data_IF_233880408669
#
_entry.id   IF_233880408669
#
_cell.length_a   1.000
_cell.length_b   1.000
_cell.length_c   1.000
_cell.angle_alpha   90.00
_cell.angle_beta   90.00
_cell.angle_gamma   90.00
#
_symmetry.space_group_name_H-M   'P 1'
#
loop_
_entity.id
_entity.type
_entity.pdbx_description
1 polymer ?
#
# COMPACT_ATOMS: atom_id res chain seq x y z
N UNK A 1 -55.98 -54.97 67.59
CA UNK A 1 -55.61 -53.19 67.61
C UNK A 1 -54.80 -53.15 67.90
N UNK A 2 -53.88 -52.42 66.77
CA UNK A 2 -52.03 -51.82 66.94
C UNK A 2 -51.47 -51.83 67.48
N UNK A 3 -50.53 -52.39 65.67
CA UNK A 3 -49.12 -52.37 67.14
C UNK A 3 -48.13 -51.52 65.90
N UNK A 4 -47.15 -50.89 66.25
CA UNK A 4 -46.70 -49.49 66.01
C UNK A 4 -45.41 -49.51 65.22
N UNK A 5 -45.54 -48.18 64.28
CA UNK A 5 -44.55 -47.89 63.64
C UNK A 5 -43.06 -47.97 63.44
N UNK A 6 -42.04 -48.29 62.57
CA UNK A 6 -40.99 -48.55 62.22
C UNK A 6 -40.29 -47.88 61.27
N UNK A 7 -39.44 -46.56 61.47
CA UNK A 7 -38.55 -45.57 60.22
C UNK A 7 -37.85 -46.69 60.06
N UNK A 8 -37.01 -46.60 58.87
CA UNK A 8 -35.79 -47.20 58.46
C UNK A 8 -35.75 -46.17 57.20
N UNK A 9 -34.34 -45.26 57.41
CA UNK A 9 -33.87 -43.70 56.98
C UNK A 9 -33.28 -44.38 55.45
N UNK A 10 -33.24 -43.18 54.58
CA UNK A 10 -32.92 -43.15 53.59
C UNK A 10 -31.35 -42.49 53.44
N UNK A 11 -30.16 -43.19 52.85
CA UNK A 11 -28.76 -42.16 53.12
C UNK A 11 -28.67 -42.11 51.29
N UNK A 12 -28.62 -41.01 51.44
CA UNK A 12 -28.20 -40.00 50.10
C UNK A 12 -26.80 -39.84 50.23
N UNK A 13 -26.32 -40.56 48.86
CA UNK A 13 -24.49 -40.66 48.58
C UNK A 13 -24.77 -39.45 47.79
N UNK A 14 -24.04 -37.99 48.23
CA UNK A 14 -23.47 -36.85 47.66
C UNK A 14 -22.55 -37.18 46.67
N UNK A 15 -22.61 -37.31 45.14
CA UNK A 15 -21.44 -36.89 43.91
C UNK A 15 -21.21 -35.50 43.81
N UNK A 16 -19.95 -35.51 44.45
CA UNK A 16 -19.11 -34.14 44.07
C UNK A 16 -18.63 -33.84 42.64
N UNK A 17 -19.63 -32.98 42.03
CA UNK A 17 -19.34 -32.43 40.83
C UNK A 17 -17.73 -31.52 40.77
N UNK A 18 -16.85 -31.71 40.45
CA UNK A 18 -15.60 -31.40 40.62
C UNK A 18 -15.34 -30.09 39.24
N UNK A 19 -15.73 -29.22 38.98
CA UNK A 19 -16.09 -28.22 38.07
C UNK A 19 -14.28 -27.65 37.77
N UNK A 20 -13.44 -28.47 36.41
CA UNK A 20 -12.51 -27.84 36.35
C UNK A 20 -12.40 -26.63 35.47
N UNK A 21 -11.76 -25.48 36.56
CA UNK A 21 -11.79 -23.97 36.14
C UNK A 21 -10.59 -24.03 34.92
N UNK A 22 -11.03 -24.53 33.42
CA UNK A 22 -9.88 -24.13 32.15
C UNK A 22 -9.39 -22.88 32.19
N UNK A 23 -8.61 -22.32 32.89
CA UNK A 23 -7.77 -21.04 32.70
C UNK A 23 -7.65 -21.14 31.00
N UNK A 24 -8.50 -20.36 30.44
CA UNK A 24 -7.81 -20.13 28.93
C UNK A 24 -6.83 -19.06 29.39
N UNK A 25 -5.63 -19.46 28.21
CA UNK A 25 -4.08 -18.38 28.13
C UNK A 25 -4.71 -17.44 27.37
N UNK A 26 -4.28 -16.21 27.87
CA UNK A 26 -4.67 -15.21 27.17
C UNK A 26 -3.73 -14.97 25.64
N UNK A 27 -4.98 -14.42 24.98
CA UNK A 27 -4.24 -14.16 23.71
C UNK A 27 -2.70 -13.70 23.27
N UNK A 28 -2.49 -14.30 22.62
CA UNK A 28 -0.72 -13.78 22.38
C UNK A 28 -0.94 -12.33 21.72
N UNK A 29 -0.05 -11.53 22.25
CA UNK A 29 -0.35 -9.74 22.25
C UNK A 29 0.20 -9.59 21.10
N UNK A 30 -0.03 -8.69 19.93
CA UNK A 30 0.30 -8.47 19.07
C UNK A 30 1.71 -7.50 19.04
N UNK A 31 2.23 -7.81 18.23
CA UNK A 31 3.95 -6.63 18.08
C UNK A 31 3.10 -5.31 17.82
N UNK A 32 3.75 -4.13 18.47
CA UNK A 32 3.35 -3.21 17.60
C UNK A 32 3.77 -3.18 16.36
N UNK A 33 2.78 -2.27 15.60
CA UNK A 33 3.19 -2.45 14.08
C UNK A 33 4.78 -1.35 13.70
N UNK A 34 5.40 -1.62 12.94
CA UNK A 34 6.77 -0.64 12.51
C UNK A 34 6.70 0.83 12.20
N UNK A 35 6.51 1.68 13.36
CA UNK A 35 5.72 3.22 13.30
C UNK A 35 4.77 3.58 13.05
N UNK A 36 3.74 2.55 13.94
CA UNK A 36 1.96 2.52 13.46
C UNK A 36 2.10 2.28 12.32
N UNK A 37 2.45 1.78 11.30
CA UNK A 37 2.41 1.38 9.84
C UNK A 37 1.48 0.73 9.82
N UNK A 38 0.17 0.34 9.50
CA UNK A 38 -1.21 -0.62 9.18
C UNK A 38 -0.99 -0.99 7.98
N UNK A 39 -0.22 -0.36 6.82
CA UNK A 39 -0.48 -0.78 5.77
C UNK A 39 -0.22 -2.42 4.88
N UNK A 40 -0.77 -2.65 3.83
CA UNK A 40 -0.16 -3.61 3.24
C UNK A 40 0.27 -3.31 1.95
N UNK A 41 0.82 -4.61 1.01
CA UNK A 41 1.09 -4.46 0.01
C UNK A 41 0.36 -5.00 -1.05
N UNK A 42 -0.90 -5.02 -0.89
CA UNK A 42 -1.99 -5.45 -1.88
C UNK A 42 -1.88 -4.57 -2.74
N UNK A 43 -2.56 -4.42 -3.74
CA UNK A 43 -3.37 -3.54 -5.03
C UNK A 43 -4.14 -1.90 -4.53
N UNK A 44 -3.74 -1.15 -4.84
CA UNK A 44 -4.26 0.36 -4.53
C UNK A 44 -5.19 1.04 -5.75
N UNK A 45 -6.08 1.56 -5.98
CA UNK A 45 -6.58 1.89 -7.02
C UNK A 45 -7.83 2.71 -6.74
N UNK A 46 -8.13 3.86 -7.90
CA UNK A 46 -8.97 4.60 -7.90
C UNK A 46 -9.37 4.70 -10.12
N UNK A 47 -10.47 4.47 -10.29
CA UNK A 47 -10.42 3.82 -11.46
C UNK A 47 -10.74 5.30 -12.32
N UNK A 48 -10.77 6.46 -11.56
CA UNK A 48 -11.46 8.02 -12.54
C UNK A 48 -10.35 8.53 -13.09
N UNK A 49 -10.59 8.63 -14.57
CA UNK A 49 -10.02 9.43 -15.53
C UNK A 49 -9.90 10.88 -15.58
N UNK A 50 -8.78 11.61 -15.36
CA UNK A 50 -8.97 12.87 -15.37
C UNK A 50 -8.00 13.58 -16.32
N UNK A 51 -7.76 15.11 -16.84
CA UNK A 51 -7.02 15.73 -17.65
C UNK A 51 -6.18 16.56 -17.10
N UNK A 52 -5.59 15.97 -15.62
CA UNK A 52 -4.43 16.43 -15.01
C UNK A 52 -3.09 15.84 -16.06
N UNK A 53 -2.23 17.41 -15.36
CA UNK A 53 -0.83 16.80 -16.60
C UNK A 53 -0.05 16.38 -15.89
N UNK A 54 1.15 15.28 -15.76
CA UNK A 54 2.03 15.67 -15.07
C UNK A 54 3.35 16.10 -15.42
N UNK A 55 3.41 17.02 -14.09
CA UNK A 55 4.77 17.94 -14.63
C UNK A 55 6.16 17.62 -14.14
N UNK A 56 6.27 16.89 -12.79
CA UNK A 56 7.58 16.54 -12.55
C UNK A 56 7.28 15.00 -11.34
N UNK A 57 8.71 14.75 -11.17
CA UNK A 57 8.69 13.43 -10.24
C UNK A 57 9.60 13.84 -9.22
N UNK A 58 9.41 13.39 -7.97
CA UNK A 58 10.31 13.89 -6.89
C UNK A 58 10.52 12.93 -5.83
N UNK A 59 11.41 12.37 -5.18
CA UNK A 59 11.62 11.27 -3.87
C UNK A 59 12.56 12.30 -2.85
N UNK A 60 12.09 11.61 -1.57
CA UNK A 60 12.51 12.01 -0.50
C UNK A 60 12.74 10.68 0.54
N UNK A 61 13.17 11.04 1.48
CA UNK A 61 13.63 9.92 2.59
C UNK A 61 13.26 10.78 3.97
N UNK A 62 12.22 9.82 4.12
CA UNK A 62 11.82 9.52 5.96
C UNK A 62 12.15 9.06 7.04
N UNK A 63 12.07 8.79 8.13
CA UNK A 63 12.04 8.04 8.99
C UNK A 63 12.29 6.01 8.74
N UNK A 64 10.72 6.45 8.79
CA UNK A 64 9.92 5.10 8.21
C UNK A 64 9.45 4.81 6.75
N UNK A 65 9.66 5.37 5.86
CA UNK A 65 9.71 5.14 4.51
C UNK A 65 9.82 6.07 3.44
N UNK A 66 9.84 5.38 2.55
CA UNK A 66 10.63 6.58 1.20
C UNK A 66 9.78 6.74 0.55
N UNK A 67 9.45 7.76 0.13
CA UNK A 67 8.34 8.82 -0.68
C UNK A 67 9.01 8.93 -2.26
N UNK A 68 7.65 8.54 -3.27
CA UNK A 68 7.80 9.45 -4.87
C UNK A 68 6.23 10.25 -4.71
N UNK A 69 6.42 11.21 -5.19
CA UNK A 69 5.55 12.56 -5.52
C UNK A 69 5.97 12.59 -6.46
N UNK A 70 4.51 12.64 -7.37
CA UNK A 70 4.08 12.98 -9.00
C UNK A 70 3.05 14.16 -8.65
N UNK A 71 3.85 15.12 -9.29
CA UNK A 71 3.44 16.99 -9.05
C UNK A 71 2.62 17.15 -10.22
N UNK A 72 1.84 17.14 -10.82
CA UNK A 72 0.62 17.51 -11.69
C UNK A 72 0.18 18.66 -11.52
N UNK A 73 -0.26 19.34 -12.77
CA UNK A 73 -1.12 20.57 -13.16
C UNK A 73 -2.70 19.90 -13.00
N UNK A 74 -3.80 20.84 -12.51
CA UNK A 74 -4.76 20.52 -12.23
C UNK A 74 -4.56 19.25 -11.16
N UNK A 75 -6.32 18.82 -10.91
CA UNK A 75 -6.86 17.64 -9.92
C UNK A 75 -6.69 16.29 -10.95
N UNK A 76 -5.90 15.74 -10.30
CA UNK A 76 -5.63 13.60 -10.81
C UNK A 76 -7.03 13.42 -9.73
N UNK A 77 -8.12 12.46 -10.64
CA UNK A 77 -8.96 11.95 -9.96
C UNK A 77 -8.52 10.70 -9.87
N UNK A 78 -7.71 9.85 -10.52
CA UNK A 78 -7.30 8.31 -10.25
C UNK A 78 -5.89 7.98 -10.47
N UNK A 79 -5.71 6.46 -10.02
CA UNK A 79 -4.87 6.03 -10.21
C UNK A 79 -4.74 4.48 -10.20
N UNK A 80 -3.61 3.56 -10.34
CA UNK A 80 -3.52 2.38 -9.63
C UNK A 80 -2.24 1.92 -9.70
N UNK A 81 -1.80 0.94 -8.65
CA UNK A 81 -0.37 0.78 -8.04
C UNK A 81 -0.37 -0.67 -8.00
N UNK A 82 0.30 -1.41 -8.47
CA UNK A 82 0.61 -2.76 -7.91
C UNK A 82 1.87 -3.31 -7.98
N UNK A 83 2.43 -4.56 -7.09
CA UNK A 83 3.43 -5.46 -7.50
C UNK A 83 3.79 -6.25 -8.65
N UNK A 84 4.40 -6.38 -9.51
CA UNK A 84 4.49 -7.00 -10.52
C UNK A 84 5.01 -5.95 -12.15
N UNK A 85 5.13 -6.90 -12.86
CA UNK A 85 6.11 -6.26 -14.18
C UNK A 85 5.10 -4.72 -14.55
N UNK A 86 6.24 -3.92 -14.83
CA UNK A 86 5.28 -2.63 -15.42
C UNK A 86 6.15 -3.00 -17.45
N UNK A 87 5.44 -2.29 -18.13
CA UNK A 87 5.35 -2.42 -19.52
C UNK A 87 5.34 -0.32 -19.72
N UNK A 88 6.15 -0.23 -20.50
CA UNK A 88 5.84 0.65 -21.29
C UNK A 88 4.88 1.31 -22.06
N UNK A 89 4.11 1.99 -22.01
CA UNK A 89 2.63 2.56 -22.35
C UNK A 89 3.14 2.74 -24.50
N UNK A 90 2.23 2.42 -25.10
CA UNK A 90 2.02 2.19 -26.87
C UNK A 90 2.74 1.05 -27.16
N UNK A 91 4.03 0.51 -26.63
CA UNK A 91 4.83 -0.68 -26.70
C UNK A 91 4.40 -1.71 -25.90
N UNK A 92 4.01 -1.64 -24.83
CA UNK A 92 4.02 -3.02 -24.00
C UNK A 92 5.47 -3.65 -23.71
N UNK A 93 6.91 -2.84 -24.30
CA UNK A 93 7.91 -3.67 -23.50
C UNK A 93 8.18 -3.65 -22.33
N UNK A 94 8.40 -4.86 -21.63
CA UNK A 94 8.60 -4.88 -20.11
C UNK A 94 9.59 -3.66 -19.90
N UNK A 95 9.67 -3.27 -19.15
CA UNK A 95 10.96 -2.34 -17.62
C UNK A 95 11.04 -2.89 -16.69
N UNK A 96 12.41 -3.31 -17.05
CA UNK A 96 13.26 -4.28 -16.11
C UNK A 96 13.81 -3.10 -14.74
N UNK A 97 13.24 -3.81 -13.54
CA UNK A 97 13.42 -2.90 -12.22
C UNK A 97 14.20 -3.61 -11.64
N UNK A 98 15.56 -2.60 -10.64
CA UNK A 98 15.77 -3.34 -10.22
C UNK A 98 15.28 -3.16 -8.65
N UNK A 99 15.25 -4.98 -8.39
CA UNK A 99 14.48 -5.35 -7.28
C UNK A 99 13.13 -5.68 -7.26
N UNK A 100 12.29 -5.52 -6.61
CA UNK A 100 10.34 -5.83 -6.87
C UNK A 100 10.30 -4.74 -7.13
N UNK A 101 9.50 -4.92 -8.13
CA UNK A 101 8.40 -3.99 -9.16
C UNK A 101 7.40 -3.37 -8.73
N UNK A 102 7.35 -1.99 -8.21
CA UNK A 102 6.30 -1.66 -7.73
C UNK A 102 5.50 -0.67 -9.08
N UNK A 103 4.24 -1.17 -9.60
CA UNK A 103 3.93 -0.18 -10.87
C UNK A 103 2.89 0.82 -10.51
N UNK A 104 3.33 2.13 -11.24
CA UNK A 104 2.03 2.95 -10.77
C UNK A 104 1.86 3.40 -12.13
N UNK A 105 0.33 3.51 -12.33
CA UNK A 105 -0.81 4.46 -13.41
C UNK A 105 -0.67 5.35 -12.92
N UNK A 106 -0.85 6.60 -13.58
CA UNK A 106 -1.56 7.79 -13.12
C UNK A 106 -2.22 8.01 -14.11
N UNK A 107 -3.66 8.21 -13.62
CA UNK A 107 -4.60 8.39 -14.76
C UNK A 107 -4.54 10.72 -15.03
N UNK A 108 -3.69 10.41 -15.72
CA UNK A 108 -3.71 11.55 -15.85
C UNK A 108 -2.58 11.52 -17.22
N UNK A 109 -2.42 12.59 -18.26
CA UNK A 109 -1.26 12.65 -19.56
C UNK A 109 -0.18 13.26 -18.67
N UNK A 110 1.14 13.03 -19.64
CA UNK A 110 2.38 13.81 -19.40
C UNK A 110 2.30 14.85 -20.76
N UNK A 111 1.55 15.49 -21.02
CA UNK A 111 1.31 16.39 -22.57
C UNK A 111 0.50 17.23 -22.13
N UNK A 112 0.09 18.13 -23.32
CA UNK A 112 -0.67 19.25 -23.29
C UNK A 112 -1.85 18.36 -24.03
N UNK A 113 -3.05 19.38 -24.50
CA UNK A 113 -3.96 19.24 -24.97
C UNK A 113 -3.41 19.21 -26.97
N UNK A 114 -2.31 20.23 -27.06
CA UNK A 114 -1.38 20.01 -27.88
C UNK A 114 -0.59 19.31 -28.79
N UNK A 115 -0.32 18.18 -27.91
CA UNK A 115 0.66 16.95 -27.50
C UNK A 115 1.96 17.81 -27.17
N UNK A 116 2.11 18.92 -26.68
CA UNK A 116 3.52 18.95 -26.37
C UNK A 116 3.82 18.60 -24.71
N UNK A 117 4.89 17.76 -24.71
CA UNK A 117 4.91 17.16 -23.39
C UNK A 117 5.20 17.97 -22.18
N UNK A 118 4.24 17.85 -21.35
CA UNK A 118 5.00 18.75 -20.17
C UNK A 118 5.80 18.36 -18.96
N UNK A 119 5.88 16.32 -19.13
CA UNK A 119 7.13 15.73 -18.20
C UNK A 119 7.72 15.13 -19.96
N UNK A 120 9.07 15.07 -19.45
CA UNK A 120 9.85 14.53 -20.56
C UNK A 120 11.53 14.45 -20.09
N UNK A 121 11.44 13.35 -19.06
CA UNK A 121 12.57 12.89 -18.71
C UNK A 121 14.18 12.84 -19.76
N UNK A 122 14.80 12.93 -19.16
CA UNK A 122 16.20 12.84 -20.27
C UNK A 122 16.71 11.40 -19.86
N UNK A 123 16.30 10.70 -18.44
CA UNK A 123 16.37 9.29 -18.83
C UNK A 123 15.56 8.36 -18.23
N UNK A 124 15.01 7.78 -18.57
CA UNK A 124 13.68 6.78 -18.75
C UNK A 124 13.59 5.75 -17.45
N UNK A 125 15.17 5.15 -17.36
CA UNK A 125 15.36 4.26 -16.46
C UNK A 125 15.54 4.72 -15.15
N UNK A 126 16.16 6.11 -15.00
CA UNK A 126 16.33 6.93 -13.43
C UNK A 126 15.67 8.09 -13.56
N UNK A 127 14.32 8.67 -13.21
CA UNK A 127 13.79 9.33 -13.29
C UNK A 127 14.47 10.41 -11.88
N UNK A 128 14.44 9.94 -11.02
CA UNK A 128 15.05 10.52 -9.39
C UNK A 128 16.35 9.92 -9.61
N UNK A 129 17.66 10.23 -8.58
CA UNK A 129 18.20 10.03 -7.90
C UNK A 129 17.97 9.14 -6.24
N UNK A 130 18.00 8.06 -6.51
CA UNK A 130 17.77 7.04 -5.26
C UNK A 130 18.95 6.62 -4.45
N UNK A 131 20.27 7.25 -4.76
CA UNK A 131 21.24 6.26 -4.05
C UNK A 131 20.89 6.94 -2.03
N UNK A 132 21.24 5.90 -1.40
CA UNK A 132 20.91 5.73 0.02
C UNK A 132 19.89 5.55 0.64
N UNK A 133 18.41 6.00 -0.43
CA UNK A 133 17.30 5.32 -0.03
C UNK A 133 17.24 4.02 0.31
N UNK A 134 16.41 3.76 1.64
CA UNK A 134 16.18 2.26 2.47
C UNK A 134 15.26 1.44 1.80
N UNK A 135 14.23 1.95 1.41
CA UNK A 135 13.72 1.09 -0.19
C UNK A 135 13.85 1.22 -1.66
N UNK A 136 14.10 2.09 -1.98
CA UNK A 136 13.91 2.52 -3.29
C UNK A 136 15.51 2.37 -4.17
N UNK A 137 15.41 1.79 -5.05
CA UNK A 137 16.37 1.31 -5.93
C UNK A 137 16.59 1.73 -7.12
N UNK A 138 15.37 2.14 -7.92
CA UNK A 138 15.35 2.71 -9.39
C UNK A 138 13.75 3.64 -9.23
N UNK A 139 14.01 4.53 -9.95
CA UNK A 139 12.45 5.08 -10.00
C UNK A 139 12.82 5.49 -11.73
N UNK A 140 11.74 4.40 -12.46
CA UNK A 140 12.28 4.27 -13.73
C UNK A 140 10.25 5.35 -14.77
N UNK A 141 10.34 5.72 -15.84
CA UNK A 141 9.47 6.09 -16.37
C UNK A 141 8.30 5.38 -17.79
N UNK A 142 7.50 5.22 -17.60
CA UNK A 142 7.00 4.11 -18.66
C UNK A 142 6.34 5.03 -19.71
N UNK A 143 6.18 5.87 -20.02
CA UNK A 143 5.29 6.77 -20.76
C UNK A 143 4.22 7.49 -20.70
N UNK A 144 3.75 7.62 -21.28
CA UNK A 144 2.50 8.42 -21.42
C UNK A 144 1.40 8.55 -22.66
N UNK A 145 0.24 7.86 -22.56
CA UNK A 145 -0.09 7.29 -23.83
C UNK A 145 -1.83 7.81 -23.50
N UNK A 146 -2.63 7.85 -24.05
CA UNK A 146 -4.51 8.12 -23.77
C UNK A 146 -5.04 8.36 -22.50
N UNK A 147 -4.09 9.24 -21.59
CA UNK A 147 -4.90 9.39 -20.23
C UNK A 147 -3.94 9.00 -19.27
N UNK A 148 -3.02 7.83 -19.44
CA UNK A 148 -2.40 6.76 -19.05
C UNK A 148 -0.89 7.39 -18.77
N UNK A 149 -0.24 7.77 -17.60
CA UNK A 149 0.95 7.57 -17.50
C UNK A 149 1.52 6.85 -16.27
N UNK A 150 2.72 6.08 -16.78
CA UNK A 150 3.38 4.97 -16.13
C UNK A 150 4.62 5.52 -16.06
N UNK A 151 4.73 4.93 -13.99
CA UNK A 151 6.48 4.60 -13.51
C UNK A 151 6.55 3.63 -12.96
N UNK A 152 7.45 2.88 -12.66
CA UNK A 152 7.85 2.29 -11.47
C UNK A 152 8.47 2.74 -10.63
N UNK A 153 8.43 2.02 -9.73
CA UNK A 153 9.89 1.71 -8.20
C UNK A 153 10.67 0.51 -8.16
N UNK A 154 11.69 0.17 -8.18
CA UNK A 154 12.41 -0.82 -7.94
C UNK A 154 12.46 -1.18 -6.62
N UNK A 155 12.04 -2.03 -5.51
CA UNK A 155 11.56 -1.15 -4.09
C UNK A 155 12.81 -2.87 -3.80
N UNK A 156 13.56 -2.51 -2.54
CA UNK A 156 14.38 -3.67 -2.00
C UNK A 156 13.77 -5.03 -1.81
N UNK A 157 12.53 -4.86 -2.15
CA UNK A 157 11.71 -5.92 -1.43
C UNK A 157 10.55 -5.60 -1.71
N UNK A 158 9.61 -6.52 -1.55
CA UNK A 158 7.55 -6.11 -1.50
C UNK A 158 7.12 -5.47 0.07
N UNK A 159 7.39 -4.59 0.08
CA UNK A 159 7.10 -4.06 1.40
C UNK A 159 5.45 -2.95 0.95
N UNK A 160 5.01 -3.11 2.80
CA UNK A 160 3.59 -2.13 2.37
C UNK A 160 3.89 -0.79 2.01
N UNK A 161 2.98 -0.16 1.46
CA UNK A 161 2.42 0.99 0.91
C UNK A 161 1.44 1.71 0.52
N UNK A 162 1.16 3.06 0.84
CA UNK A 162 -0.03 3.80 0.81
C UNK A 162 0.28 4.86 -0.53
N UNK A 163 -1.29 4.96 -1.10
CA UNK A 163 -1.28 5.77 -1.80
C UNK A 163 -2.09 7.24 -1.59
N UNK A 164 -1.89 8.49 -1.92
CA UNK A 164 -2.48 9.59 -1.91
C UNK A 164 -2.80 10.48 -2.13
N UNK A 165 -3.97 10.91 -2.72
CA UNK A 165 -3.80 12.96 -3.53
C UNK A 165 -4.07 13.41 -2.86
N UNK A 166 -2.99 14.72 -2.61
CA UNK A 166 -2.77 15.78 -2.16
C UNK A 166 -3.17 16.83 -2.89
N UNK A 167 -3.73 17.99 -2.50
CA UNK A 167 -3.32 19.28 -3.02
C UNK A 167 -2.17 19.93 -3.40
N UNK A 168 -1.44 20.40 -4.44
CA UNK A 168 -0.50 20.69 -4.88
C UNK A 168 -0.69 22.05 -5.08
N UNK A 169 0.47 23.07 -5.63
CA UNK A 169 0.63 24.08 -5.78
C UNK A 169 -0.44 24.64 -6.91
N UNK A 170 -1.17 25.90 -6.51
CA UNK A 170 -2.08 26.81 -7.29
C UNK A 170 -3.76 25.43 -7.30
N UNK A 171 -3.60 25.39 -8.65
CA UNK A 171 -4.76 24.34 -8.90
C UNK A 171 -4.49 23.00 -8.77
N UNK A 172 -3.20 22.47 -9.22
CA UNK A 172 -3.03 21.46 -9.10
C UNK A 172 -2.94 20.67 -8.38
N UNK A 173 -2.84 19.35 -8.10
CA UNK A 173 -2.45 17.88 -7.02
C UNK A 173 -0.81 17.44 -6.95
N UNK A 174 -1.13 16.12 -6.40
CA UNK A 174 0.42 15.28 -6.20
C UNK A 174 -0.47 14.14 -5.98
N UNK A 175 0.18 13.28 -6.82
CA UNK A 175 0.06 11.78 -6.56
C UNK A 175 1.21 11.21 -5.52
N UNK A 176 0.97 10.77 -4.21
CA UNK A 176 2.34 10.62 -3.31
C UNK A 176 1.90 9.44 -2.97
N UNK A 177 3.31 8.62 -3.17
CA UNK A 177 3.48 7.24 -2.69
C UNK A 177 4.25 6.81 -1.99
N UNK A 178 3.89 6.26 -0.55
CA UNK A 178 4.65 5.70 0.79
C UNK A 178 4.92 4.41 0.62
N UNK A 179 6.18 3.99 0.59
CA UNK A 179 6.66 2.79 0.65
C UNK A 179 7.58 2.58 1.80
N UNK A 180 7.17 2.16 2.98
CA UNK A 180 7.55 1.80 4.28
C UNK A 180 8.81 1.09 4.25
N UNK A 181 9.77 1.02 5.09
CA UNK A 181 10.89 0.56 4.92
C UNK A 181 11.03 -0.73 5.73
N UNK A 182 9.75 -1.42 6.22
CA UNK A 182 9.69 -2.61 6.76
C UNK A 182 8.43 -2.91 6.83
N UNK A 183 8.14 -4.32 6.85
CA UNK A 183 6.64 -5.03 7.58
C UNK A 183 6.87 -4.78 8.91
#
# INVERSE_FOLDING_TARGET
>A
MKKPLATLGTFVLAVGLATGMSAAAPPPAAAAPYCGITWGSTAKSVSTMSSAQVTRVRTGRHECYDRLVVDLNYKVKGYATRYGSIQEVGTGTHIPMIGRDLSITVYANAYTSAGRPTYNPSNWDSVANVAGYSTFRQVAYGGSFEGHTVFGIGNRAQLPYRVMILDGPGTGSRLVVDVAHRW
#
